data_IF_670015285137
#
_entry.id   IF_670015285137
#
_cell.length_a   1.000
_cell.length_b   1.000
_cell.length_c   1.000
_cell.angle_alpha   90.00
_cell.angle_beta   90.00
_cell.angle_gamma   90.00
#
_symmetry.space_group_name_H-M   'P 1'
#
loop_
_entity.id
_entity.type
_entity.pdbx_description
1 polymer ?
#
# COMPACT_ATOMS: atom_id res chain seq x y z
N UNK A 1 18.16 -7.91 4.49
CA UNK A 1 16.08 -7.71 4.21
C UNK A 1 15.88 -7.21 2.69
N UNK A 2 14.93 -8.83 2.26
CA UNK A 2 14.95 -8.50 0.60
C UNK A 2 13.40 -8.23 0.48
N UNK A 3 13.12 -6.36 0.39
CA UNK A 3 11.83 -6.33 -0.19
C UNK A 3 11.08 -6.15 -1.96
N UNK A 4 10.32 -6.66 -2.05
CA UNK A 4 9.81 -6.56 -3.63
C UNK A 4 9.17 -5.42 -3.38
N UNK A 5 8.58 -4.79 -4.42
CA UNK A 5 7.10 -4.15 -4.61
C UNK A 5 6.99 -4.36 -6.38
N UNK A 6 5.84 -4.97 -6.37
CA UNK A 6 5.03 -4.93 -7.70
C UNK A 6 3.58 -4.33 -7.48
N UNK A 7 3.42 -3.53 -8.71
CA UNK A 7 1.97 -3.26 -9.05
C UNK A 7 1.30 -4.59 -9.80
N UNK A 8 0.42 -5.23 -9.68
CA UNK A 8 0.08 -6.32 -10.02
C UNK A 8 -1.13 -6.25 -10.95
N UNK A 9 -1.86 -5.28 -11.27
CA UNK A 9 -2.25 -4.45 -12.11
C UNK A 9 -4.11 -5.64 -12.12
N UNK A 10 -4.78 -6.01 -10.67
CA UNK A 10 -5.60 -7.00 -10.14
C UNK A 10 -4.75 -8.08 -9.65
N UNK A 11 -4.67 -8.04 -7.98
CA UNK A 11 -4.45 -9.50 -7.76
C UNK A 11 -5.38 -10.78 -8.07
N UNK A 12 -6.48 -10.88 -8.30
CA UNK A 12 -7.28 -12.10 -9.28
C UNK A 12 -6.77 -12.34 -10.12
N UNK A 13 -6.25 -11.44 -11.18
CA UNK A 13 -5.92 -11.67 -12.54
C UNK A 13 -4.98 -12.34 -12.56
N UNK A 14 -3.50 -12.66 -10.97
CA UNK A 14 -2.42 -13.19 -11.72
C UNK A 14 -2.64 -14.34 -10.67
N UNK A 15 -4.01 -14.73 -9.52
CA UNK A 15 -3.89 -15.92 -8.61
C UNK A 15 -3.89 -17.12 -9.39
N UNK A 16 -4.13 -17.44 -10.18
CA UNK A 16 -3.82 -18.59 -11.39
C UNK A 16 -3.03 -19.37 -12.37
N UNK A 17 -2.20 -17.81 -11.85
CA UNK A 17 -0.66 -17.88 -12.94
C UNK A 17 0.21 -18.06 -12.80
N UNK A 18 0.49 -19.40 -11.48
CA UNK A 18 2.07 -19.18 -11.10
C UNK A 18 2.22 -18.26 -10.65
N UNK A 19 1.41 -17.50 -9.44
CA UNK A 19 1.76 -15.96 -8.70
C UNK A 19 2.24 -16.81 -7.62
N UNK A 20 1.49 -17.68 -6.46
CA UNK A 20 2.10 -18.21 -5.28
C UNK A 20 3.51 -18.21 -5.60
N UNK A 21 3.89 -19.23 -6.57
CA UNK A 21 5.06 -20.15 -6.77
C UNK A 21 5.93 -19.15 -7.39
N UNK A 22 5.99 -18.30 -7.83
CA UNK A 22 6.62 -16.55 -8.29
C UNK A 22 6.84 -16.24 -6.80
N UNK A 23 6.23 -15.95 -6.01
CA UNK A 23 6.10 -15.45 -4.78
C UNK A 23 7.35 -16.19 -3.72
N UNK A 24 6.71 -17.48 -3.86
CA UNK A 24 7.66 -18.44 -3.09
C UNK A 24 9.05 -18.27 -3.75
N UNK A 25 9.55 -18.15 -4.85
CA UNK A 25 10.97 -18.37 -5.81
C UNK A 25 11.29 -16.76 -5.61
N UNK A 26 10.84 -15.94 -5.09
CA UNK A 26 11.01 -14.57 -4.91
C UNK A 26 11.49 -14.66 -3.82
N UNK A 27 11.56 -15.58 -2.55
CA UNK A 27 12.00 -15.34 -1.34
C UNK A 27 12.54 -14.17 -0.67
N UNK A 28 11.35 -13.36 -0.62
CA UNK A 28 11.75 -11.76 -0.19
C UNK A 28 10.87 -12.04 1.34
N UNK A 29 11.70 -10.91 2.17
CA UNK A 29 11.10 -11.03 3.65
C UNK A 29 9.73 -10.01 3.58
N UNK A 30 9.51 -8.91 2.81
CA UNK A 30 8.39 -8.36 3.05
C UNK A 30 8.08 -7.93 1.28
N UNK A 31 7.26 -7.90 0.90
CA UNK A 31 6.41 -8.26 -0.67
C UNK A 31 5.07 -6.72 -0.59
N UNK A 32 5.50 -5.94 -1.34
CA UNK A 32 4.55 -4.69 -1.40
C UNK A 32 3.43 -4.95 -2.73
N UNK A 33 2.34 -5.20 -2.65
CA UNK A 33 1.60 -5.36 -4.08
C UNK A 33 0.39 -3.76 -3.87
N UNK A 34 0.67 -3.54 -5.73
CA UNK A 34 -0.45 -2.21 -5.58
C UNK A 34 -1.06 -2.42 -7.08
N UNK A 35 -1.98 -1.91 -6.76
CA UNK A 35 -3.81 -2.25 -7.92
C UNK A 35 -3.97 -3.43 -7.74
N UNK A 36 -3.78 -4.20 -6.35
CA UNK A 36 -4.80 -4.80 -5.65
C UNK A 36 -6.23 -5.16 -6.35
N UNK A 37 -6.81 -4.41 -6.76
CA UNK A 37 -8.16 -4.07 -7.07
C UNK A 37 -8.69 -5.27 -6.56
N UNK A 38 -9.33 -5.24 -5.94
CA UNK A 38 -9.82 -6.50 -4.79
C UNK A 38 -9.93 -5.94 -2.96
N UNK A 39 -11.30 -6.52 -2.98
CA UNK A 39 -11.52 -6.61 -0.99
C UNK A 39 -10.81 -7.41 -0.47
N UNK A 40 -10.62 -7.23 0.86
CA UNK A 40 -9.92 -8.20 1.81
C UNK A 40 -10.48 -9.70 1.62
N UNK A 41 -11.58 -10.15 1.70
CA UNK A 41 -12.01 -11.34 1.31
C UNK A 41 -11.04 -12.16 -0.42
N UNK A 42 -11.15 -11.28 -1.38
CA UNK A 42 -10.92 -11.65 -2.72
C UNK A 42 -9.12 -11.56 -2.29
N UNK A 43 -8.70 -10.75 -1.81
CA UNK A 43 -7.08 -10.73 -1.41
C UNK A 43 -6.80 -11.95 -0.76
N UNK A 44 -7.47 -12.18 0.51
CA UNK A 44 -7.39 -13.47 1.10
C UNK A 44 -7.34 -14.69 -0.13
N UNK A 45 -7.93 -15.04 -0.66
CA UNK A 45 -8.66 -15.86 -1.67
C UNK A 45 -7.49 -16.24 -2.56
N UNK A 46 -6.60 -14.53 -2.83
CA UNK A 46 -5.56 -14.67 -3.83
C UNK A 46 -4.52 -14.73 -3.67
N UNK A 47 -4.40 -15.20 -2.43
CA UNK A 47 -3.14 -15.45 -1.50
C UNK A 47 -3.08 -16.66 -1.09
N UNK A 48 -4.15 -17.74 -1.08
CA UNK A 48 -4.13 -18.45 -0.41
C UNK A 48 -2.99 -19.12 -0.61
N UNK A 49 -2.41 -20.34 0.04
CA UNK A 49 -0.95 -21.14 -0.45
C UNK A 49 0.32 -20.24 0.02
N UNK A 50 0.09 -19.09 0.00
CA UNK A 50 1.34 -18.29 0.42
C UNK A 50 1.47 -18.22 2.12
N UNK A 51 2.60 -19.25 2.47
CA UNK A 51 2.41 -19.19 3.93
C UNK A 51 3.34 -18.63 4.18
N UNK A 52 3.60 -17.92 5.67
CA UNK A 52 4.73 -17.77 6.05
C UNK A 52 4.66 -16.24 6.54
N UNK A 53 3.88 -15.25 6.08
CA UNK A 53 3.31 -14.03 5.46
C UNK A 53 2.30 -13.10 6.46
N UNK A 54 2.23 -12.12 7.21
CA UNK A 54 1.31 -11.66 8.13
C UNK A 54 1.06 -10.76 6.64
N UNK A 55 -0.38 -10.67 6.39
CA UNK A 55 -0.98 -10.07 4.97
C UNK A 55 -1.45 -9.09 6.01
N UNK A 56 -1.69 -7.36 5.22
CA UNK A 56 -1.95 -5.98 5.64
C UNK A 56 -2.34 -5.86 4.47
N UNK A 57 -3.84 -5.26 4.26
CA UNK A 57 -4.23 -4.56 3.22
C UNK A 57 -5.25 -3.68 3.19
N UNK A 58 -4.65 -2.39 2.51
CA UNK A 58 -5.69 -1.23 2.56
C UNK A 58 -6.40 -1.43 0.94
N UNK A 59 -7.62 -1.29 1.05
CA UNK A 59 -8.77 -1.57 0.30
C UNK A 59 -9.45 -0.53 -0.15
N UNK A 60 -9.50 0.28 -1.42
CA UNK A 60 -10.46 1.18 -2.40
C UNK A 60 -11.91 0.88 -1.59
N UNK A 61 -12.78 2.19 -0.86
CA UNK A 61 -14.05 1.93 -1.18
C UNK A 61 -14.53 1.72 -2.65
N UNK A 62 -14.23 2.38 -3.48
CA UNK A 62 -14.39 1.49 -5.10
C UNK A 62 -14.13 0.24 -5.46
N UNK A 63 -15.22 -0.74 -5.66
CA UNK A 63 -15.26 -1.70 -5.78
C UNK A 63 -14.05 -1.80 -7.29
N UNK A 64 -12.91 -2.80 -6.82
CA UNK A 64 -12.17 -3.37 -7.94
C UNK A 64 -10.98 -1.86 -8.53
N UNK A 65 -11.16 -1.10 -7.60
CA UNK A 65 -9.66 -0.29 -7.88
C UNK A 65 -9.20 0.25 -6.76
N UNK A 66 -7.44 0.29 -7.27
CA UNK A 66 -6.66 0.71 -6.77
C UNK A 66 -6.29 -0.22 -5.56
N UNK A 67 -6.21 0.46 -4.58
CA UNK A 67 -5.47 -0.51 -3.45
C UNK A 67 -4.12 -1.43 -3.27
N UNK A 68 -3.68 -1.87 -1.99
CA UNK A 68 -2.13 -2.13 -1.55
C UNK A 68 -2.40 -3.23 -0.39
N UNK A 69 -1.37 -3.63 -0.80
CA UNK A 69 -1.27 -5.34 0.42
C UNK A 69 0.24 -5.35 0.39
N UNK A 70 0.79 -5.10 2.11
CA UNK A 70 1.82 -5.47 2.55
C UNK A 70 1.74 -6.91 3.27
N UNK A 71 2.81 -8.04 2.47
CA UNK A 71 3.33 -9.58 3.10
C UNK A 71 4.48 -9.26 3.38
N UNK A 72 4.39 -9.62 4.98
CA UNK A 72 5.61 -9.11 5.87
C UNK A 72 6.20 -10.74 6.45
N UNK A 73 7.30 -11.39 6.17
CA UNK A 73 7.41 -12.50 7.18
C UNK A 73 7.63 -12.14 8.60
N UNK A 74 7.92 -10.50 9.10
CA UNK A 74 7.72 -10.59 10.22
C UNK A 74 6.71 -9.06 10.57
N UNK A 75 5.99 -9.80 11.63
CA UNK A 75 4.93 -9.09 11.98
C UNK A 75 5.35 -7.70 12.38
N UNK A 76 4.68 -6.53 11.92
CA UNK A 76 4.96 -5.17 12.45
C UNK A 76 5.08 -4.40 13.62
N UNK A 77 5.56 -4.03 14.23
CA UNK A 77 4.90 -3.25 15.49
C UNK A 77 3.46 -2.45 15.36
N UNK A 78 3.15 -2.20 14.41
CA UNK A 78 2.15 -1.05 13.99
C UNK A 78 1.98 -1.42 12.88
N UNK A 79 0.39 -1.41 12.16
CA UNK A 79 0.11 -1.06 10.90
C UNK A 79 -0.93 0.36 10.91
N UNK A 80 -0.21 1.26 9.96
CA UNK A 80 -0.86 2.88 9.69
C UNK A 80 -1.65 2.38 8.06
N UNK A 81 -2.94 2.75 7.94
CA UNK A 81 -3.72 2.55 7.16
C UNK A 81 -3.64 4.33 6.77
N UNK A 82 -3.41 4.82 5.43
CA UNK A 82 -3.64 6.02 5.04
C UNK A 82 -2.71 7.46 5.32
N UNK A 83 -3.19 8.42 5.54
CA UNK A 83 -2.15 9.21 6.01
C UNK A 83 -2.98 10.67 6.21
N UNK A 84 -4.06 9.98 6.52
CA UNK A 84 -4.97 11.46 7.29
C UNK A 84 -5.75 12.28 6.40
N UNK A 85 -5.65 12.40 5.57
CA UNK A 85 -6.54 12.91 4.18
C UNK A 85 -7.85 12.39 3.77
N UNK A 86 -9.09 12.70 3.96
CA UNK A 86 -9.96 12.48 3.83
C UNK A 86 -10.32 12.24 2.07
N UNK A 87 -9.99 13.21 1.76
CA UNK A 87 -9.59 13.06 -0.27
C UNK A 87 -8.68 11.96 -0.56
N UNK A 88 -7.94 11.11 0.03
CA UNK A 88 -7.03 10.57 -0.66
C UNK A 88 -7.20 9.01 0.46
N UNK A 89 -8.20 8.86 1.53
CA UNK A 89 -7.92 7.73 2.35
C UNK A 89 -9.56 6.59 2.14
N UNK A 90 -9.47 7.36 1.06
CA UNK A 90 -10.75 6.39 0.58
C UNK A 90 -10.53 5.34 -0.62
N UNK A 91 -9.16 5.96 -1.26
CA UNK A 91 -8.60 4.97 -2.18
C UNK A 91 -7.82 3.81 -2.29
N UNK A 92 -7.35 3.61 -0.85
CA UNK A 92 -6.25 2.23 -0.18
C UNK A 92 -4.84 2.31 -1.07
N UNK A 93 -5.14 3.59 -0.77
CA UNK A 93 -3.44 3.84 -1.30
C UNK A 93 -2.11 3.90 -0.27
N UNK A 94 -2.14 3.94 0.41
CA UNK A 94 -0.91 4.11 1.46
C UNK A 94 -1.45 2.60 2.37
N UNK A 95 -0.13 2.12 2.97
CA UNK A 95 -0.17 1.52 4.20
C UNK A 95 1.53 1.29 4.24
N UNK A 96 1.19 1.62 5.56
CA UNK A 96 3.05 1.88 6.22
C UNK A 96 2.86 0.62 7.77
N UNK A 97 4.05 0.08 7.65
CA UNK A 97 4.72 -0.76 8.49
C UNK A 97 5.69 -0.22 8.97
N UNK A 98 5.51 -0.31 10.46
CA UNK A 98 6.44 0.29 11.16
C UNK A 98 7.48 -1.00 12.00
N UNK A 99 8.65 -0.87 11.91
CA UNK A 99 9.79 -1.81 12.30
C UNK A 99 10.68 -1.45 13.79
N UNK A 100 10.96 -2.00 14.49
CA UNK A 100 12.33 -1.36 15.17
C UNK A 100 13.06 -0.58 15.04
N UNK A 101 13.54 -0.64 13.80
CA UNK A 101 14.32 0.54 12.99
C UNK A 101 13.78 1.30 11.79
N UNK A 102 12.98 0.99 11.16
CA UNK A 102 12.36 1.61 10.10
C UNK A 102 10.80 1.45 9.64
N UNK A 103 10.55 2.65 8.38
CA UNK A 103 8.79 1.89 8.70
C UNK A 103 9.42 1.89 7.09
N UNK A 104 8.03 0.77 6.87
CA UNK A 104 7.82 0.44 5.26
C UNK A 104 6.84 0.93 4.58
N UNK A 105 6.73 1.53 3.68
CA UNK A 105 5.56 2.31 3.04
C UNK A 105 5.53 1.28 1.91
N UNK A 106 4.38 1.29 1.78
CA UNK A 106 3.59 0.95 0.28
C UNK A 106 2.78 2.03 -0.51
N UNK A 107 2.94 2.02 -1.29
CA UNK A 107 2.25 3.63 -1.76
C UNK A 107 1.87 3.57 -3.12
N UNK A 108 0.50 3.59 -3.71
CA UNK A 108 0.36 3.25 -4.72
C UNK A 108 -0.15 5.09 -5.36
N UNK A 109 0.42 5.96 -5.58
CA UNK A 109 0.45 7.33 -6.06
C UNK A 109 -0.41 7.25 -7.02
N UNK A 110 -1.76 7.91 -7.08
CA UNK A 110 -2.82 8.75 -8.39
C UNK A 110 -1.80 9.06 -9.13
N UNK A 111 -2.68 8.44 -10.55
CA UNK A 111 -2.29 8.91 -11.67
C UNK A 111 -2.72 10.37 -11.97
N UNK A 112 -2.07 11.16 -12.52
CA UNK A 112 -2.29 12.44 -12.99
C UNK A 112 -3.91 12.51 -13.86
N UNK A 113 -4.17 11.33 -14.06
CA UNK A 113 -5.40 11.25 -15.05
C UNK A 113 -5.02 12.29 -16.95
N UNK A 114 -6.27 11.76 -17.53
CA UNK A 114 -6.17 12.58 -18.83
C UNK A 114 -6.25 14.06 -18.54
N UNK A 115 -5.72 14.64 -19.16
CA UNK A 115 -5.41 16.05 -19.27
C UNK A 115 -5.03 16.91 -17.82
N UNK A 116 -4.46 16.18 -16.98
CA UNK A 116 -3.88 15.93 -15.43
C UNK A 116 -5.30 16.57 -14.73
N UNK A 117 -6.13 16.21 -14.39
CA UNK A 117 -7.55 15.75 -14.03
C UNK A 117 -7.12 15.94 -12.70
N UNK A 118 -5.83 15.07 -12.27
CA UNK A 118 -5.91 14.13 -10.90
C UNK A 118 -4.31 14.92 -10.99
N UNK A 119 -4.24 15.59 -10.98
CA UNK A 119 -2.80 16.41 -10.55
C UNK A 119 -2.47 16.77 -9.54
N UNK A 120 -3.08 17.19 -8.71
CA UNK A 120 -3.63 18.26 -7.57
C UNK A 120 -3.31 17.03 -6.38
N UNK A 121 -4.27 15.78 -6.80
CA UNK A 121 -4.35 14.82 -5.64
C UNK A 121 -2.61 13.86 -5.76
N UNK A 122 -2.17 14.21 -6.89
CA UNK A 122 -0.58 13.29 -6.88
C UNK A 122 -0.26 14.40 -6.14
N UNK A 123 0.17 15.43 -5.95
CA UNK A 123 1.28 16.48 -5.79
C UNK A 123 0.48 16.94 -3.68
N UNK A 124 -0.72 16.74 -3.30
CA UNK A 124 -0.96 16.29 -2.12
C UNK A 124 -0.48 15.02 -1.43
N UNK A 125 -0.69 14.06 -2.04
CA UNK A 125 0.37 13.13 -2.13
C UNK A 125 1.61 12.91 -1.83
N UNK A 126 2.48 13.27 -2.70
CA UNK A 126 3.91 14.05 -2.43
C UNK A 126 4.26 14.69 -1.67
N UNK A 127 3.78 15.51 -1.53
CA UNK A 127 3.34 16.27 0.16
C UNK A 127 3.66 16.07 1.61
N UNK A 128 2.42 14.95 1.49
CA UNK A 128 2.24 14.37 2.53
C UNK A 128 3.27 13.18 2.99
N UNK A 129 4.07 12.59 1.75
CA UNK A 129 4.73 11.49 1.71
C UNK A 129 6.19 12.45 2.42
N UNK A 130 6.41 13.70 1.47
CA UNK A 130 7.63 13.87 2.22
C UNK A 130 7.87 14.43 3.54
N UNK A 131 6.61 14.74 3.96
CA UNK A 131 6.24 15.52 6.03
C UNK A 131 6.85 13.90 6.39
N UNK A 132 5.79 12.69 5.93
CA UNK A 132 6.18 11.10 6.51
C UNK A 132 7.29 11.02 7.13
N UNK A 133 8.24 11.53 6.05
CA UNK A 133 10.24 11.48 6.01
C UNK A 133 10.27 12.36 6.84
N UNK A 134 9.66 13.02 7.21
CA UNK A 134 10.61 14.30 8.25
C UNK A 134 10.12 14.12 9.63
N UNK A 135 9.19 13.22 9.88
CA UNK A 135 8.90 12.67 11.19
C UNK A 135 10.04 12.10 12.09
N UNK A 136 9.88 12.59 13.61
CA UNK A 136 11.05 11.72 14.30
C UNK A 136 9.76 10.46 14.85
N UNK A 137 10.54 9.50 15.04
CA UNK A 137 9.79 8.07 15.61
C UNK A 137 8.59 8.57 16.32
N UNK A 138 7.63 7.97 16.51
CA UNK A 138 6.58 8.02 17.21
C UNK A 138 5.50 9.09 17.28
N UNK A 139 5.45 10.09 16.36
CA UNK A 139 4.60 11.46 16.39
C UNK A 139 3.87 10.96 15.12
N UNK A 140 2.74 11.19 15.60
CA UNK A 140 1.64 11.25 13.94
C UNK A 140 0.45 11.91 13.47
N UNK A 141 1.65 13.26 13.11
CA UNK A 141 1.58 14.07 12.52
C UNK A 141 0.87 14.03 10.74
N UNK A 142 -0.38 14.44 10.99
CA UNK A 142 -1.46 14.80 10.05
C UNK A 142 -1.71 15.87 9.09
N UNK A 143 -1.09 16.45 8.20
CA UNK A 143 -1.12 18.27 8.03
C UNK A 143 -2.35 18.24 7.86
N UNK A 144 -2.67 19.55 8.37
CA UNK A 144 -4.04 20.40 8.02
C UNK A 144 -4.37 20.45 6.64
N UNK A 145 -5.55 20.65 6.26
CA UNK A 145 -6.37 21.06 4.99
C UNK A 145 -5.19 22.41 4.44
N UNK A 146 -5.37 22.81 5.59
CA UNK A 146 -4.57 24.65 5.25
C UNK A 146 -3.40 24.51 5.02
N UNK A 147 -2.71 23.55 5.53
CA UNK A 147 -1.26 23.51 5.02
C UNK A 147 -0.97 22.68 3.64
N UNK A 148 -2.27 22.12 2.73
CA UNK A 148 -2.20 21.65 1.30
C UNK A 148 -2.99 22.39 0.08
N UNK A 149 -3.16 23.90 1.12
CA UNK A 149 -3.24 24.89 -0.22
C UNK A 149 -2.04 25.70 -0.35
#
# INVERSE_FOLDING_TARGET
MKIISWNVNGIRSVQGKGFAETLARLDADCILLQETKAQADQIDKALEGIDGYHIYSNCAERKGYAGVTILSRHEPLQIIHDIGIAEHDQEGRVIVAEFEGFYLLNVYVPNSGEALARATAKQKTDYCLRRFQRRAPGNRYCPSEAELQ
#
